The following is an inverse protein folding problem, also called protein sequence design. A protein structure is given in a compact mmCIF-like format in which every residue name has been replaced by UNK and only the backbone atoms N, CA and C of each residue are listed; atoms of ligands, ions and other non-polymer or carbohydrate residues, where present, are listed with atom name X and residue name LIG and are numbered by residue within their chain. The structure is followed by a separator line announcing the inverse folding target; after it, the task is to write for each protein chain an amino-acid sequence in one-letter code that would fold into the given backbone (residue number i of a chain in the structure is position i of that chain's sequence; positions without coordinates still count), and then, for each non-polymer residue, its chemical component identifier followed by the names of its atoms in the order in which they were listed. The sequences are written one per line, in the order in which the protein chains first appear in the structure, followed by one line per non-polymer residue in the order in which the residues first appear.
data_IF_431439243387
#
_entry.id   IF_431439243387
#
_cell.length_a   1.000
_cell.length_b   1.000
_cell.length_c   1.000
_cell.angle_alpha   90.00
_cell.angle_beta   90.00
_cell.angle_gamma   90.00
#
_symmetry.space_group_name_H-M   'P 1'
#
loop_
_entity.id
_entity.type
_entity.pdbx_description
1 polymer ?
#
# COMPACT_ATOMS: atom_id res chain seq x y z
N UNK A 1 -0.34 10.63 18.54
CA UNK A 1 -1.00 9.91 17.81
C UNK A 1 -2.38 9.65 17.24
N UNK A 2 -2.71 8.71 18.57
CA UNK A 2 -4.43 8.17 18.91
C UNK A 2 -5.56 9.53 18.83
N UNK A 3 -4.71 10.53 19.93
CA UNK A 3 -5.94 11.77 20.04
C UNK A 3 -5.49 12.99 18.75
N UNK A 4 -5.15 12.41 17.98
CA UNK A 4 -4.84 13.43 16.79
C UNK A 4 -5.59 13.06 15.44
N UNK A 5 -5.85 12.11 15.26
CA UNK A 5 -5.93 10.80 14.19
C UNK A 5 -7.05 10.14 14.91
N UNK A 6 -8.78 10.75 14.98
CA UNK A 6 -9.46 9.77 15.80
C UNK A 6 -10.42 9.62 14.67
N UNK A 7 -10.55 8.04 14.34
CA UNK A 7 -11.37 7.53 13.44
C UNK A 7 -13.17 8.03 13.95
N UNK A 8 -13.53 8.01 14.79
CA UNK A 8 -14.71 8.49 15.21
C UNK A 8 -14.97 10.00 14.74
N UNK A 9 -13.72 10.94 14.68
CA UNK A 9 -14.06 11.86 14.54
C UNK A 9 -13.51 12.38 12.48
N UNK A 10 -13.45 11.13 11.88
CA UNK A 10 -13.15 10.89 10.78
C UNK A 10 -11.57 11.48 10.56
N UNK A 11 -10.87 11.33 11.45
CA UNK A 11 -9.26 11.81 10.90
C UNK A 11 -8.60 10.61 10.97
N UNK A 12 -8.62 10.20 9.92
CA UNK A 12 -7.72 8.93 9.40
C UNK A 12 -6.02 9.71 9.12
N UNK A 13 -4.94 9.11 9.61
CA UNK A 13 -4.09 8.77 9.49
C UNK A 13 -3.63 8.62 8.10
N UNK A 14 -3.18 9.69 7.40
CA UNK A 14 -2.64 9.66 5.93
C UNK A 14 -1.48 10.67 5.27
N UNK A 15 -0.36 10.12 5.18
CA UNK A 15 0.75 11.24 4.44
C UNK A 15 0.77 11.17 2.96
N UNK A 16 -0.24 10.68 2.45
CA UNK A 16 -0.29 10.86 0.82
C UNK A 16 -1.76 10.56 0.55
N UNK A 17 -2.33 11.46 -0.68
CA UNK A 17 -3.54 11.44 -1.14
C UNK A 17 -3.76 10.48 -1.99
N UNK A 18 -4.77 10.03 -2.65
CA UNK A 18 -5.60 8.66 -3.49
C UNK A 18 -4.30 9.18 -5.08
N UNK A 19 -4.00 10.55 -5.63
CA UNK A 19 -3.28 11.25 -6.52
C UNK A 19 -1.36 11.16 -6.36
N UNK A 20 -1.42 10.33 -5.01
CA UNK A 20 -0.42 10.42 -4.46
C UNK A 20 0.59 12.12 -4.00
N UNK A 21 0.10 12.87 -3.76
CA UNK A 21 0.23 13.80 -3.32
C UNK A 21 0.76 14.21 -1.87
N UNK A 22 1.52 14.15 -1.24
CA UNK A 22 2.02 14.65 0.19
C UNK A 22 1.04 15.10 0.88
N UNK A 23 0.16 15.00 1.76
CA UNK A 23 -1.00 15.84 2.46
C UNK A 23 -0.49 15.80 3.92
N UNK A 24 1.06 14.98 4.28
CA UNK A 24 1.30 15.16 5.67
C UNK A 24 2.67 15.54 5.39
N UNK A 25 3.66 16.33 5.52
CA UNK A 25 5.21 16.22 5.32
C UNK A 25 5.42 16.40 6.69
N UNK A 26 5.00 16.47 7.91
CA UNK A 26 5.63 15.94 9.19
C UNK A 26 5.71 14.50 9.77
N UNK A 27 4.92 13.97 8.61
CA UNK A 27 5.15 12.30 9.01
C UNK A 27 5.50 11.62 7.44
N UNK A 28 6.23 12.49 6.79
CA UNK A 28 6.62 12.15 5.36
C UNK A 28 7.77 11.62 5.93
N UNK A 29 8.48 9.50 5.30
CA UNK A 29 9.76 9.23 5.96
C UNK A 29 10.45 9.41 5.10
N UNK A 30 12.04 9.46 5.68
CA UNK A 30 12.98 9.84 4.86
C UNK A 30 13.37 8.35 4.10
N UNK A 31 12.99 8.33 3.44
CA UNK A 31 12.99 6.55 2.14
C UNK A 31 14.15 6.99 0.95
N UNK A 32 14.99 6.18 0.69
CA UNK A 32 15.89 6.28 -0.47
C UNK A 32 15.15 5.89 -1.55
N UNK A 33 15.12 6.45 -2.85
CA UNK A 33 14.19 6.30 -3.81
C UNK A 33 14.26 5.08 -3.97
N UNK A 34 15.66 4.11 -4.27
CA UNK A 34 15.95 2.63 -4.78
C UNK A 34 14.56 1.74 -3.40
N UNK A 35 14.25 2.25 -1.95
CA UNK A 35 13.29 1.30 -1.25
C UNK A 35 11.99 1.41 -2.08
N UNK A 36 11.94 2.68 -2.12
CA UNK A 36 10.29 2.83 -3.04
C UNK A 36 9.94 2.48 -3.95
N UNK A 37 10.91 2.30 -4.93
CA UNK A 37 10.91 1.23 -6.16
C UNK A 37 10.60 -0.05 -6.22
N UNK A 38 11.85 -0.55 -4.67
CA UNK A 38 11.46 -1.62 -4.50
C UNK A 38 10.34 -2.23 -4.14
N UNK A 39 9.67 -1.23 -3.36
CA UNK A 39 8.27 -1.41 -2.55
C UNK A 39 7.58 -1.76 -3.67
N UNK A 40 7.36 -0.81 -4.53
CA UNK A 40 6.88 -0.96 -5.67
C UNK A 40 7.06 -2.29 -6.44
N UNK A 41 7.90 -2.70 -6.65
CA UNK A 41 7.82 -4.41 -7.39
C UNK A 41 7.21 -5.26 -6.56
N UNK A 42 7.61 -4.81 -5.63
CA UNK A 42 7.26 -6.26 -4.76
C UNK A 42 5.85 -6.39 -4.56
N UNK A 43 4.61 -5.13 -4.35
CA UNK A 43 3.51 -4.93 -4.67
C UNK A 43 3.20 -5.24 -5.51
N UNK A 44 3.65 -5.10 -6.70
CA UNK A 44 2.97 -5.37 -8.21
C UNK A 44 3.28 -6.94 -8.05
N UNK A 45 4.77 -7.66 -7.64
CA UNK A 45 4.29 -9.04 -7.85
C UNK A 45 3.81 -9.76 -7.28
N UNK A 46 3.61 -9.30 -5.99
CA UNK A 46 2.54 -9.96 -5.00
C UNK A 46 0.97 -10.11 -5.49
N UNK A 47 0.84 -8.93 -6.34
CA UNK A 47 -0.60 -8.49 -7.12
C UNK A 47 -0.59 -9.50 -8.36
N UNK A 48 0.43 -9.65 -8.93
CA UNK A 48 0.29 -10.72 -9.69
C UNK A 48 0.08 -12.24 -9.51
N UNK A 49 1.24 -12.58 -8.94
CA UNK A 49 1.35 -14.04 -8.23
C UNK A 49 -0.16 -14.20 -7.91
N UNK A 50 -0.62 -13.30 -7.39
CA UNK A 50 -2.11 -13.58 -6.23
C UNK A 50 -3.30 -13.57 -7.53
N UNK A 51 -3.49 -13.08 -8.87
CA UNK A 51 -3.93 -12.94 -9.35
C UNK A 51 -3.88 -14.48 -10.41
N UNK A 52 -2.49 -14.84 -10.74
CA UNK A 52 -2.26 -16.02 -11.34
C UNK A 52 -3.15 -17.15 -10.25
N UNK A 53 -2.91 -16.69 -8.94
CA UNK A 53 -3.07 -18.35 -8.02
C UNK A 53 -4.66 -18.65 -8.29
N UNK A 54 -4.90 -17.21 -8.54
CA UNK A 54 -6.60 -17.42 -8.57
C UNK A 54 -7.40 -18.09 -9.77
N UNK A 55 -6.74 -17.75 -10.56
CA UNK A 55 -6.62 -18.44 -12.21
C UNK A 55 -6.34 -19.67 -12.27
N UNK A 56 -5.44 -20.06 -11.51
CA UNK A 56 -5.00 -21.60 -11.49
C UNK A 56 -5.83 -22.45 -10.66
N UNK A 57 -6.56 -21.90 -9.15
CA UNK A 57 -7.38 -22.55 -8.45
C UNK A 57 -8.22 -23.07 -9.40
N UNK A 58 -8.71 -21.98 -9.87
CA UNK A 58 -10.11 -21.99 -10.82
C UNK A 58 -9.93 -23.21 -11.98
N UNK A 59 -8.68 -23.65 -12.24
CA UNK A 59 -8.34 -24.55 -13.27
C UNK A 59 -8.06 -25.88 -12.55
N UNK A 60 -7.85 -25.87 -10.60
CA UNK A 60 -7.82 -27.06 -10.87
C UNK A 60 -6.43 -27.22 -10.75
N UNK A 61 -5.42 -26.55 -10.86
CA UNK A 61 -4.13 -26.90 -11.30
C UNK A 61 -2.92 -26.72 -9.85
N UNK A 62 -4.20 -25.42 -8.88
CA UNK A 62 -3.33 -25.76 -7.76
C UNK A 62 -4.93 -25.83 -6.35
N UNK A 63 -4.66 -26.54 -5.54
CA UNK A 63 -5.79 -26.50 -4.74
C UNK A 63 -5.69 -25.79 -3.05
#
# INVERSE_FOLDING_TARGET
MFKEYDPLKKKIFRVIDNNGKVVNTKWLPDLPDEQVVTAYKDMLFARTADLQTVSYQRQGRIY
#
